data_IF_250972112588
#
_entry.id   IF_250972112588
#
_cell.length_a   1.000
_cell.length_b   1.000
_cell.length_c   1.000
_cell.angle_alpha   90.00
_cell.angle_beta   90.00
_cell.angle_gamma   90.00
#
_symmetry.space_group_name_H-M   'P 1'
#
loop_
_entity.id
_entity.type
_entity.pdbx_description
1 polymer ?
#
# COMPACT_ATOMS: atom_id res chain seq x y z
N UNK A 1 -26.94 0.55 13.00
CA UNK A 1 -25.98 0.75 12.73
C UNK A 1 -26.45 2.04 11.55
N UNK A 2 -26.66 3.17 11.77
CA UNK A 2 -26.71 4.25 10.45
C UNK A 2 -25.67 4.40 9.66
N UNK A 3 -26.16 3.43 8.61
CA UNK A 3 -25.20 3.81 7.53
C UNK A 3 -25.07 5.25 6.92
N UNK A 4 -24.33 6.27 7.17
CA UNK A 4 -24.29 7.63 7.23
C UNK A 4 -23.64 7.55 5.45
N UNK A 5 -24.75 8.12 4.20
CA UNK A 5 -24.75 8.52 3.17
C UNK A 5 -23.96 9.03 2.56
N UNK A 6 -22.70 8.88 2.43
CA UNK A 6 -21.46 9.19 1.97
C UNK A 6 -22.10 10.39 0.98
N UNK A 7 -21.26 12.00 1.68
CA UNK A 7 -22.04 12.81 0.69
C UNK A 7 -21.20 12.94 -0.56
N UNK A 8 -22.47 13.37 -1.41
CA UNK A 8 -21.61 13.21 -3.24
C UNK A 8 -21.54 14.51 -3.62
N UNK A 9 -20.90 15.06 -4.35
CA UNK A 9 -20.76 16.15 -5.16
C UNK A 9 -20.88 15.70 -6.78
N UNK A 10 -21.26 16.62 -7.58
CA UNK A 10 -21.68 16.68 -8.98
C UNK A 10 -20.61 17.76 -9.75
N UNK A 11 -20.15 17.22 -10.44
CA UNK A 11 -18.68 18.32 -11.33
C UNK A 11 -18.79 18.24 -13.21
N UNK A 12 -18.75 18.57 -13.46
CA UNK A 12 -18.64 18.65 -15.04
C UNK A 12 -16.96 19.32 -15.63
N UNK A 13 -16.92 17.94 -16.25
CA UNK A 13 -15.27 18.58 -17.30
C UNK A 13 -15.39 18.09 -18.82
N UNK A 14 -14.86 18.49 -19.47
CA UNK A 14 -14.81 18.32 -20.87
C UNK A 14 -13.38 17.73 -20.64
N UNK A 15 -13.16 16.44 -21.49
CA UNK A 15 -12.44 15.46 -22.20
C UNK A 15 -12.13 15.18 -23.27
N UNK A 16 -11.10 14.59 -23.45
CA UNK A 16 -9.88 14.34 -24.86
C UNK A 16 -11.44 12.92 -25.09
N UNK A 17 -11.70 12.90 -26.81
CA UNK A 17 -12.66 12.16 -26.39
C UNK A 17 -11.97 10.44 -26.95
N UNK A 18 -10.97 10.18 -27.32
CA UNK A 18 -10.00 9.17 -27.11
C UNK A 18 -9.50 8.95 -25.70
N UNK A 19 -9.25 9.83 -24.85
CA UNK A 19 -9.33 9.58 -23.46
C UNK A 19 -10.37 8.73 -22.51
N UNK A 20 -11.77 9.41 -23.20
CA UNK A 20 -13.27 8.99 -22.52
C UNK A 20 -13.24 7.70 -23.07
N UNK A 21 -12.99 7.74 -24.52
CA UNK A 21 -13.50 6.03 -25.02
C UNK A 21 -12.91 5.11 -24.53
N UNK A 22 -10.99 5.55 -23.85
CA UNK A 22 -10.65 4.18 -23.75
C UNK A 22 -10.74 4.07 -22.06
N UNK A 23 -11.35 4.79 -21.13
CA UNK A 23 -12.07 4.57 -19.88
C UNK A 23 -12.93 4.02 -20.19
N UNK A 24 -14.04 4.50 -20.86
CA UNK A 24 -15.28 3.68 -21.05
C UNK A 24 -14.85 2.13 -21.31
N UNK A 25 -14.38 1.96 -22.20
CA UNK A 25 -13.65 0.11 -22.54
C UNK A 25 -12.95 -0.66 -21.69
N UNK A 26 -11.96 0.31 -20.88
CA UNK A 26 -11.53 -0.43 -19.62
C UNK A 26 -12.54 -0.44 -18.55
N UNK A 27 -13.76 0.23 -18.12
CA UNK A 27 -14.90 0.30 -17.32
C UNK A 27 -15.61 -1.03 -17.44
N UNK A 28 -15.94 -0.78 -18.83
CA UNK A 28 -16.68 -2.28 -19.32
C UNK A 28 -15.94 -3.64 -18.76
N UNK A 29 -14.55 -4.20 -19.29
CA UNK A 29 -14.28 -4.66 -19.45
C UNK A 29 -13.50 -5.14 -17.97
N UNK A 30 -14.04 -4.51 -16.82
CA UNK A 30 -13.47 -4.52 -15.35
C UNK A 30 -15.22 -4.24 -14.41
N UNK A 31 -16.44 -4.33 -15.66
CA UNK A 31 -17.45 -4.86 -15.27
C UNK A 31 -18.37 -3.82 -14.44
N UNK A 32 -17.99 -2.76 -14.59
CA UNK A 32 -18.30 -1.22 -13.92
C UNK A 32 -18.54 -0.06 -14.66
N UNK A 33 -19.42 0.80 -13.46
CA UNK A 33 -20.00 2.16 -14.10
C UNK A 33 -18.71 3.50 -14.75
N UNK A 34 -18.57 3.84 -15.67
CA UNK A 34 -17.54 4.67 -15.86
C UNK A 34 -17.65 5.76 -15.13
N UNK A 35 -18.54 5.76 -14.28
CA UNK A 35 -18.57 7.10 -12.77
C UNK A 35 -17.78 6.29 -11.77
N UNK A 36 -18.35 5.12 -11.41
CA UNK A 36 -17.53 4.15 -10.76
C UNK A 36 -15.85 4.34 -10.78
N UNK A 37 -15.57 3.95 -12.04
CA UNK A 37 -14.16 3.91 -12.34
C UNK A 37 -13.26 5.19 -12.35
N UNK A 38 -14.05 6.11 -12.73
CA UNK A 38 -14.02 7.52 -12.60
C UNK A 38 -13.29 7.97 -11.39
N UNK A 39 -14.45 7.76 -10.22
CA UNK A 39 -13.84 7.97 -9.09
C UNK A 39 -12.98 7.24 -8.31
N UNK A 40 -12.59 5.92 -8.79
CA UNK A 40 -11.40 5.22 -8.53
C UNK A 40 -10.26 5.76 -8.54
N UNK A 41 -10.26 6.01 -10.02
CA UNK A 41 -9.07 6.95 -10.50
C UNK A 41 -8.35 8.11 -9.25
N UNK A 42 -9.64 9.42 -9.78
CA UNK A 42 -9.83 10.15 -8.65
C UNK A 42 -9.20 9.90 -6.92
N UNK A 43 -9.77 8.88 -6.46
CA UNK A 43 -9.63 8.15 -5.10
C UNK A 43 -7.79 7.99 -5.20
N UNK A 44 -7.94 6.75 -6.45
CA UNK A 44 -6.13 6.46 -5.92
C UNK A 44 -5.40 8.01 -6.47
N UNK A 45 -5.69 8.81 -7.13
CA UNK A 45 -4.33 9.80 -7.57
C UNK A 45 -4.35 10.69 -6.41
N UNK A 46 -5.51 11.18 -5.67
CA UNK A 46 -5.68 12.06 -4.09
C UNK A 46 -4.60 11.09 -2.75
N UNK A 47 -5.29 9.75 -2.93
CA UNK A 47 -4.33 9.02 -1.76
C UNK A 47 -3.05 8.48 -1.91
N UNK A 48 -2.42 8.67 -3.35
CA UNK A 48 -1.03 8.03 -3.84
C UNK A 48 -0.30 8.91 -4.77
N UNK A 49 -0.96 9.04 -6.06
CA UNK A 49 -0.51 9.41 -7.42
C UNK A 49 0.00 11.13 -7.22
N UNK A 50 -0.46 12.04 -6.65
CA UNK A 50 -0.24 12.88 -6.24
C UNK A 50 1.11 13.68 -5.39
N UNK A 51 1.65 12.56 -4.32
CA UNK A 51 2.77 12.21 -3.56
C UNK A 51 3.66 11.38 -4.23
N UNK A 52 3.27 10.52 -4.73
CA UNK A 52 4.55 9.46 -5.27
C UNK A 52 5.60 10.11 -5.40
N UNK A 53 5.88 10.73 -6.57
CA UNK A 53 7.36 11.42 -6.87
C UNK A 53 7.52 12.34 -6.37
N UNK A 54 6.54 12.64 -5.08
CA UNK A 54 7.65 14.33 -4.30
C UNK A 54 8.22 13.13 -3.23
N UNK A 55 7.90 12.00 -3.02
CA UNK A 55 8.79 11.43 -1.39
C UNK A 55 9.85 10.36 -2.43
N UNK A 56 9.91 10.62 -3.89
CA UNK A 56 11.32 9.60 -4.42
C UNK A 56 10.97 8.29 -4.67
N UNK A 57 9.44 7.63 -4.84
CA UNK A 57 9.07 6.67 -5.24
C UNK A 57 9.37 6.65 -6.80
N UNK A 58 9.82 5.64 -7.51
CA UNK A 58 9.86 5.42 -8.56
C UNK A 58 9.13 4.09 -8.89
N UNK A 59 8.61 3.76 -10.49
CA UNK A 59 8.04 2.34 -10.80
C UNK A 59 9.10 1.61 -10.85
N UNK A 60 9.07 0.35 -10.48
CA UNK A 60 10.28 -0.94 -10.62
C UNK A 60 9.22 -1.99 -11.53
N UNK A 61 9.45 -2.49 -12.18
CA UNK A 61 8.80 -3.55 -12.85
C UNK A 61 8.83 -4.95 -11.74
N UNK A 62 8.01 -5.83 -11.60
CA UNK A 62 7.96 -6.96 -10.45
C UNK A 62 8.74 -7.81 -10.65
N UNK A 63 9.91 -7.98 -11.90
CA UNK A 63 10.88 -8.94 -12.27
C UNK A 63 12.18 -8.72 -11.54
N UNK A 64 12.33 -7.38 -11.55
CA UNK A 64 13.71 -6.47 -11.51
C UNK A 64 13.36 -6.61 -10.13
N UNK A 65 12.71 -6.64 -8.94
CA UNK A 65 12.35 -5.93 -7.69
C UNK A 65 12.98 -7.76 -7.78
N UNK A 66 12.37 -9.31 -7.96
CA UNK A 66 12.98 -10.22 -7.54
C UNK A 66 14.50 -10.69 -7.84
N UNK A 67 14.69 -10.27 -9.14
CA UNK A 67 16.42 -10.78 -9.28
C UNK A 67 17.01 -9.96 -8.04
N UNK A 68 16.96 -8.40 -7.68
CA UNK A 68 17.50 -7.75 -6.73
C UNK A 68 17.71 -8.32 -5.46
N UNK A 69 16.00 -8.77 -5.23
CA UNK A 69 16.23 -9.22 -3.57
C UNK A 69 16.76 -10.83 -3.29
N UNK A 70 16.56 -11.74 -4.97
CA UNK A 70 16.96 -12.33 -4.58
C UNK A 70 18.74 -12.63 -4.75
N UNK A 71 19.55 -11.71 -4.83
CA UNK A 71 21.35 -11.85 -5.03
C UNK A 71 21.70 -11.34 -3.37
N UNK A 72 20.46 -10.64 -2.64
CA UNK A 72 20.86 -10.67 -1.40
C UNK A 72 21.16 -11.51 -0.19
N UNK A 73 22.17 -11.36 1.15
CA UNK A 73 22.03 -12.29 1.76
C UNK A 73 21.14 -12.05 2.82
N UNK A 74 20.51 -12.43 3.62
CA UNK A 74 19.51 -12.04 5.00
C UNK A 74 20.35 -10.88 6.03
N UNK A 75 21.25 -11.44 6.12
CA UNK A 75 21.94 -10.23 6.89
C UNK A 75 21.67 -8.79 6.14
N UNK A 76 22.45 -8.74 5.12
CA UNK A 76 22.24 -7.60 4.21
C UNK A 76 20.85 -6.72 4.22
N UNK A 77 19.76 -7.82 4.00
CA UNK A 77 18.25 -7.54 4.10
C UNK A 77 18.10 -6.54 5.03
N UNK A 78 18.60 -7.29 6.42
CA UNK A 78 18.11 -7.13 7.84
C UNK A 78 18.90 -5.48 7.99
N UNK A 79 20.31 -5.30 7.72
CA UNK A 79 21.01 -4.37 7.75
C UNK A 79 20.51 -3.20 7.28
N UNK A 80 20.08 -3.33 5.29
CA UNK A 80 19.14 -2.65 5.25
C UNK A 80 18.27 -1.91 5.68
N UNK A 81 17.05 -2.72 6.10
CA UNK A 81 15.85 -2.47 6.92
C UNK A 81 15.98 -1.67 7.84
N UNK A 82 16.82 -2.01 9.05
CA UNK A 82 17.48 -1.22 9.89
C UNK A 82 18.33 0.13 9.74
N UNK A 83 18.81 0.66 8.78
CA UNK A 83 19.41 1.38 8.40
C UNK A 83 19.26 2.59 7.70
N UNK A 84 17.86 2.09 6.95
CA UNK A 84 17.21 3.32 5.50
C UNK A 84 15.54 2.86 5.87
N UNK A 85 15.27 1.50 6.17
CA UNK A 85 14.35 0.81 5.62
C UNK A 85 13.47 1.45 6.40
N UNK A 86 13.04 1.97 7.75
CA UNK A 86 12.35 2.20 8.96
C UNK A 86 12.09 3.86 8.37
N UNK A 87 13.12 4.39 8.78
CA UNK A 87 12.94 5.88 8.25
C UNK A 87 12.59 6.55 6.98
N UNK A 88 12.53 5.63 5.65
CA UNK A 88 12.41 5.91 4.48
C UNK A 88 10.60 5.38 4.67
N UNK A 89 10.26 4.63 5.01
CA UNK A 89 8.71 4.37 5.09
C UNK A 89 8.21 5.24 6.19
N UNK A 90 8.61 5.82 7.25
CA UNK A 90 7.98 6.37 8.28
C UNK A 90 7.46 7.81 8.12
N UNK A 91 8.91 8.03 7.30
CA UNK A 91 8.66 9.94 6.56
C UNK A 91 7.91 9.72 5.13
N UNK A 92 7.86 9.01 4.54
CA UNK A 92 6.86 8.81 3.32
C UNK A 92 5.73 8.81 3.93
N UNK A 93 5.34 8.13 4.81
CA UNK A 93 3.68 7.75 5.51
C UNK A 93 3.46 9.71 6.19
N UNK A 94 4.47 10.32 6.76
CA UNK A 94 4.21 10.97 7.19
C UNK A 94 3.63 12.09 6.32
N UNK A 95 4.67 12.39 5.42
CA UNK A 95 4.80 13.55 4.24
C UNK A 95 3.23 13.24 3.67
N UNK A 96 2.76 11.67 3.17
CA UNK A 96 1.51 12.04 2.71
C UNK A 96 0.02 12.11 3.54
N UNK A 97 0.06 11.61 4.88
CA UNK A 97 -0.73 11.54 5.33
C UNK A 97 -0.99 13.47 6.34
N UNK A 98 0.20 14.08 6.41
CA UNK A 98 0.44 15.02 7.15
C UNK A 98 0.71 14.36 8.77
N UNK A 99 0.45 13.16 9.20
CA UNK A 99 0.71 12.67 10.63
C UNK A 99 1.36 11.28 10.42
N UNK A 100 1.28 10.87 11.79
CA UNK A 100 1.96 9.42 12.17
C UNK A 100 1.32 8.56 13.23
N UNK A 101 0.42 8.39 12.93
CA UNK A 101 0.01 7.35 13.95
C UNK A 101 -0.97 5.82 13.90
N UNK A 102 -1.38 5.05 14.69
CA UNK A 102 -1.83 3.70 13.93
C UNK A 102 -3.06 4.00 12.91
N UNK A 103 -3.80 4.86 12.56
CA UNK A 103 -4.58 4.70 11.47
C UNK A 103 -4.22 5.75 10.38
N UNK A 104 -3.37 6.57 10.55
CA UNK A 104 -2.87 7.45 9.53
C UNK A 104 -1.63 6.02 8.68
N UNK A 105 -0.86 5.51 9.38
CA UNK A 105 -0.24 4.34 8.85
C UNK A 105 -0.83 3.11 8.13
N UNK A 106 -2.16 2.73 8.79
CA UNK A 106 -2.81 2.03 8.24
C UNK A 106 -3.37 1.78 6.74
N UNK A 107 -3.89 3.57 6.88
CA UNK A 107 -4.18 4.00 5.95
C UNK A 107 -3.80 4.21 4.47
N UNK A 108 -2.21 4.49 4.84
CA UNK A 108 -1.07 4.65 4.24
C UNK A 108 -0.85 3.43 3.59
N UNK A 109 -0.36 2.68 4.38
CA UNK A 109 -0.10 0.93 3.81
C UNK A 109 -1.16 0.57 3.06
N UNK A 110 -2.17 0.55 3.49
CA UNK A 110 -3.32 -0.20 2.65
C UNK A 110 -3.10 0.86 1.18
N UNK A 111 -3.06 1.78 1.07
CA UNK A 111 -3.35 2.84 -0.14
C UNK A 111 -2.22 2.40 -0.89
N UNK A 112 -0.50 2.06 -0.39
CA UNK A 112 0.36 1.52 -0.98
C UNK A 112 0.48 0.71 -1.93
N UNK A 113 -0.11 -0.55 -0.75
CA UNK A 113 -0.09 -1.67 -1.26
C UNK A 113 -1.04 -2.27 -2.39
N UNK A 114 -2.35 -1.53 -2.81
CA UNK A 114 -3.03 -0.72 -3.85
C UNK A 114 -2.57 -0.52 -4.82
N UNK A 115 -1.92 0.40 -4.79
CA UNK A 115 -1.32 1.34 -6.02
C UNK A 115 -0.42 0.65 -6.47
N UNK A 116 0.34 -0.76 -5.87
CA UNK A 116 1.39 -1.38 -6.41
C UNK A 116 0.93 -3.07 -6.97
N UNK A 117 -0.34 -2.66 -7.11
CA UNK A 117 -0.90 -4.02 -7.71
C UNK A 117 -0.75 -5.40 -6.74
N UNK A 118 -0.17 -4.86 -5.36
CA UNK A 118 -0.12 -6.32 -4.20
C UNK A 118 -1.54 -6.73 -3.92
N UNK A 119 -1.66 -7.78 -3.51
CA UNK A 119 -3.18 -8.40 -3.22
C UNK A 119 -3.11 -8.02 -1.55
N UNK A 120 -3.86 -7.19 -0.96
CA UNK A 120 -4.08 -7.31 0.45
C UNK A 120 -5.63 -7.83 0.99
N UNK A 121 -5.72 -8.70 1.79
CA UNK A 121 -6.40 -9.10 2.69
C UNK A 121 -6.46 -8.18 3.95
N UNK A 122 -7.56 -7.20 4.65
CA UNK A 122 -7.34 -6.89 5.87
C UNK A 122 -8.65 -7.00 6.77
N UNK A 123 -8.46 -8.06 7.34
CA UNK A 123 -9.97 -7.82 8.59
C UNK A 123 -9.56 -7.45 9.83
N UNK A 124 -10.67 -7.11 10.49
CA UNK A 124 -10.53 -7.13 11.94
C UNK A 124 -11.20 -7.94 12.66
N UNK A 125 -10.80 -8.59 13.80
CA UNK A 125 -11.91 -9.68 14.82
C UNK A 125 -11.12 -9.34 15.81
N UNK A 126 -12.09 -9.20 17.02
CA UNK A 126 -11.63 -8.92 18.50
C UNK A 126 -10.64 -8.03 18.46
N UNK A 127 -10.60 -7.00 18.20
CA UNK A 127 -9.98 -5.81 17.91
C UNK A 127 -8.35 -6.41 17.62
N UNK A 128 -8.39 -7.36 16.82
CA UNK A 128 -6.74 -7.81 16.13
C UNK A 128 -6.98 -7.19 14.85
N UNK A 129 -6.64 -6.56 14.60
CA UNK A 129 -5.80 -6.58 12.85
C UNK A 129 -4.88 -7.49 12.02
N UNK A 130 -5.55 -7.92 11.26
CA UNK A 130 -5.00 -9.48 10.45
C UNK A 130 -4.72 -8.90 9.13
N UNK A 131 -3.57 -8.15 8.61
CA UNK A 131 -2.93 -8.18 7.25
C UNK A 131 -2.46 -9.68 6.53
N UNK A 132 -2.96 -9.88 5.62
CA UNK A 132 -2.32 -10.64 4.30
C UNK A 132 -2.11 -10.24 3.08
N UNK A 133 -1.27 -10.10 2.63
CA UNK A 133 -0.18 -9.84 1.59
C UNK A 133 0.36 -10.46 0.56
N UNK A 134 -0.15 -10.39 -0.47
CA UNK A 134 -0.04 -11.74 -1.34
C UNK A 134 0.65 -11.17 -2.67
N UNK A 135 2.53 -11.18 -2.66
CA UNK A 135 3.23 -10.10 -3.44
C UNK A 135 4.36 -11.46 -4.78
N UNK A 136 4.14 -12.64 -3.71
CA UNK A 136 5.06 -13.46 -5.56
C UNK A 136 7.04 -13.15 -5.51
N UNK A 137 7.32 -12.39 -4.37
CA UNK A 137 8.71 -11.03 -4.63
C UNK A 137 9.45 -11.89 -4.07
N UNK A 138 9.59 -13.34 -3.85
CA UNK A 138 10.52 -13.86 -2.52
C UNK A 138 10.85 -13.65 -1.54
N UNK A 139 11.28 -14.39 -0.85
CA UNK A 139 11.47 -14.49 0.69
C UNK A 139 12.01 -13.48 1.53
N UNK A 140 13.15 -12.99 0.79
CA UNK A 140 14.09 -11.66 0.66
C UNK A 140 13.61 -10.90 1.02
N UNK A 141 12.58 -10.36 0.01
CA UNK A 141 11.18 -9.17 -0.39
C UNK A 141 10.93 -9.13 1.07
N UNK A 142 9.98 -10.82 1.47
CA UNK A 142 9.09 -10.76 2.80
C UNK A 142 10.33 -10.51 4.27
N UNK A 143 10.86 -10.99 3.98
CA UNK A 143 12.06 -10.10 5.32
C UNK A 143 12.47 -8.95 5.58
N UNK A 144 12.77 -8.28 4.26
CA UNK A 144 12.89 -6.86 4.24
C UNK A 144 11.70 -6.10 5.01
N UNK A 145 10.26 -6.63 4.13
CA UNK A 145 9.15 -5.70 4.99
C UNK A 145 8.76 -6.17 5.96
N UNK A 146 8.73 -6.87 6.52
CA UNK A 146 8.38 -7.91 7.80
C UNK A 146 9.38 -7.09 9.01
N UNK A 147 10.78 -6.54 8.66
CA UNK A 147 11.53 -6.42 9.41
C UNK A 147 11.10 -4.65 9.72
N UNK A 148 11.23 -3.99 8.70
CA UNK A 148 10.89 -2.61 8.25
C UNK A 148 9.51 -2.20 8.84
N UNK A 149 7.92 -3.18 8.85
CA UNK A 149 7.31 -3.15 9.61
C UNK A 149 7.47 -3.44 11.11
N UNK A 150 8.25 -4.43 11.10
CA UNK A 150 8.54 -4.70 13.28
C UNK A 150 9.49 -3.25 13.57
N UNK A 151 10.20 -2.74 12.93
CA UNK A 151 10.97 -1.80 13.99
C UNK A 151 10.19 -0.41 13.45
N UNK A 152 8.74 0.05 12.92
CA UNK A 152 7.99 0.84 12.85
C UNK A 152 6.62 0.39 14.32
N UNK A 153 6.43 -0.79 13.94
CA UNK A 153 5.51 -0.95 15.03
C UNK A 153 5.99 -0.89 16.63
N UNK A 154 7.73 -1.43 16.74
CA UNK A 154 7.94 -1.62 18.01
C UNK A 154 8.34 0.00 18.06
N UNK A 155 8.94 0.67 17.71
CA UNK A 155 9.95 2.01 17.72
C UNK A 155 8.88 3.36 17.52
N UNK A 156 8.22 2.66 16.91
CA UNK A 156 7.30 4.06 16.28
C UNK A 156 5.61 4.10 17.16
N UNK A 157 5.43 3.05 16.73
CA UNK A 157 3.39 2.74 17.23
C UNK A 157 3.72 2.32 18.58
N UNK A 158 4.70 1.71 19.12
CA UNK A 158 4.90 1.45 20.48
C UNK A 158 3.80 0.05 21.05
N UNK A 159 3.67 -0.73 19.45
CA UNK A 159 2.90 -1.94 19.49
C UNK A 159 3.58 -3.54 19.13
N UNK A 160 2.95 -4.09 20.00
CA UNK A 160 3.77 -5.52 19.34
C UNK A 160 2.65 -5.89 18.02
N UNK A 161 3.16 -6.82 17.27
CA UNK A 161 3.26 -7.17 16.25
C UNK A 161 3.56 -8.40 16.08
N UNK A 162 2.73 -9.46 15.51
CA UNK A 162 3.70 -10.80 15.35
C UNK A 162 3.40 -10.85 13.63
N UNK A 163 4.74 -11.71 12.76
CA UNK A 163 4.93 -12.23 11.74
C UNK A 163 4.96 -13.46 10.84
N UNK A 164 3.93 -13.78 10.29
CA UNK A 164 4.37 -14.79 9.33
C UNK A 164 4.59 -14.89 8.17
N UNK A 165 5.72 -15.24 7.02
CA UNK A 165 6.07 -15.39 5.80
C UNK A 165 6.67 -16.50 4.97
N UNK A 166 6.84 -16.09 3.86
CA UNK A 166 7.06 -17.43 2.55
C UNK A 166 7.66 -16.32 1.43
N UNK A 167 7.79 -17.00 0.66
CA UNK A 167 8.50 -16.57 -0.72
C UNK A 167 7.13 -15.91 -1.41
N UNK A 168 6.08 -16.28 -1.41
CA UNK A 168 4.39 -15.80 -2.32
C UNK A 168 4.43 -14.88 -1.11
N UNK A 169 3.85 -15.04 0.11
CA UNK A 169 3.30 -13.99 0.88
C UNK A 169 3.69 -13.85 2.30
N UNK A 170 3.21 -12.68 2.90
CA UNK A 170 3.23 -12.39 4.05
C UNK A 170 2.16 -12.20 5.01
N UNK A 171 1.84 -11.93 6.58
CA UNK A 171 1.11 -11.68 7.10
C UNK A 171 1.29 -10.68 8.27
N UNK A 172 0.73 -10.32 9.15
CA UNK A 172 0.89 -9.44 10.20
C UNK A 172 -0.51 -9.02 10.80
N UNK A 173 -0.34 -9.26 12.13
CA UNK A 173 -1.51 -9.51 12.88
C UNK A 173 -0.76 -8.35 14.45
N UNK A 174 -1.54 -7.25 14.68
CA UNK A 174 -1.84 -6.46 16.00
C UNK A 174 -2.86 -6.26 16.78
N UNK A 175 -2.97 -5.94 17.99
CA UNK A 175 -4.08 -5.56 18.87
C UNK A 175 -4.13 -3.92 18.91
N UNK A 176 -5.23 -3.26 18.54
CA UNK A 176 -5.68 -1.92 18.07
C UNK A 176 -5.48 -1.52 19.95
#
# INVERSE_FOLDING_TARGET
MVSTQKKTSTMTFRIDEDVLNKLRSESEHRETSLNTFVNHIFKRYVEWDMFEAKVGMIPIAKPIIVELFGTLSKDHIVDMANRIGKNVVRDTALFMQGDFNLDSFISWFEARMRASSIEINHNIKNNIHTFIIKHDLGENWSLYHTTVLGLIFREVLEKKVDFEYNSGMMSFKFTE
#
